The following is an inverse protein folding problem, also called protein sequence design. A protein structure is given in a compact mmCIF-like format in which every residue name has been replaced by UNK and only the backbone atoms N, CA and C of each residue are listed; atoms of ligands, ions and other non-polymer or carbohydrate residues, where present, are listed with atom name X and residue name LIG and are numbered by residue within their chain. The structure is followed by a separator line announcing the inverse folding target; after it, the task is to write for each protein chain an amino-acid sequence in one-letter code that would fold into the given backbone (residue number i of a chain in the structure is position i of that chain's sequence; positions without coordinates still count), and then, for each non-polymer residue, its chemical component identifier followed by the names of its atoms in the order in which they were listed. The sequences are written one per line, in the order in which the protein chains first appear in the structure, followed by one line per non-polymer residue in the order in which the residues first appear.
data_IF_865365253054
#
_entry.id   IF_865365253054
#
_cell.length_a   1.000
_cell.length_b   1.000
_cell.length_c   1.000
_cell.angle_alpha   90.00
_cell.angle_beta   90.00
_cell.angle_gamma   90.00
#
_symmetry.space_group_name_H-M   'P 1'
#
loop_
_entity.id
_entity.type
_entity.pdbx_description
1 polymer ?
#
# COMPACT_ATOMS: atom_id res chain seq x y z
N UNK A 1 -24.26 -7.59 -6.07
CA UNK A 1 -22.42 -7.41 -6.85
C UNK A 1 -21.73 -7.36 -6.01
N UNK A 2 -20.40 -8.17 -5.70
CA UNK A 2 -19.72 -7.69 -4.76
C UNK A 2 -18.42 -7.04 -5.63
N UNK A 3 -18.90 -5.92 -4.83
CA UNK A 3 -17.93 -4.78 -4.89
C UNK A 3 -16.48 -4.52 -4.17
N UNK A 4 -15.49 -4.23 -5.29
CA UNK A 4 -13.73 -4.31 -4.41
C UNK A 4 -13.27 -2.41 -4.80
N UNK A 5 -13.12 -2.13 -3.18
CA UNK A 5 -12.92 -0.73 -4.09
C UNK A 5 -11.80 -0.15 -4.18
N UNK A 6 -10.81 -1.79 -4.15
CA UNK A 6 -9.42 -1.39 -5.01
C UNK A 6 -9.28 -3.35 -5.25
N UNK A 7 -8.37 -3.27 -6.33
CA UNK A 7 -8.00 -4.56 -6.88
C UNK A 7 -6.57 -4.29 -6.72
N UNK A 8 -5.64 -3.78 -7.00
CA UNK A 8 -3.82 -3.93 -6.87
C UNK A 8 -3.82 -4.18 -5.60
N UNK A 9 -2.91 -4.64 -5.32
CA UNK A 9 -2.36 -5.05 -4.45
C UNK A 9 -1.37 -4.25 -3.59
N UNK A 10 -1.23 -3.81 -2.06
CA UNK A 10 -0.47 -2.98 -1.63
C UNK A 10 1.00 -3.65 -1.39
N UNK A 11 1.83 -3.12 -2.42
CA UNK A 11 2.89 -3.46 -2.54
C UNK A 11 3.85 -2.50 -1.38
N UNK A 12 5.38 -3.55 -1.25
CA UNK A 12 6.31 -3.13 -0.18
C UNK A 12 6.97 -1.52 -0.67
N UNK A 13 7.72 -0.21 -0.61
CA UNK A 13 8.01 0.40 -0.63
C UNK A 13 9.77 0.29 -1.79
N UNK A 14 10.10 0.50 -2.37
CA UNK A 14 11.30 -0.06 -3.53
C UNK A 14 11.50 -1.77 -3.28
N UNK A 15 10.60 -2.58 -3.18
CA UNK A 15 10.89 -3.89 -3.21
C UNK A 15 10.23 -4.01 -5.29
N UNK A 16 10.38 -3.07 -6.19
CA UNK A 16 10.86 -2.76 -7.42
C UNK A 16 12.19 -2.69 -7.49
N UNK A 17 12.90 -1.84 -6.73
CA UNK A 17 13.77 -1.86 -6.69
C UNK A 17 15.26 -2.49 -6.84
N UNK A 18 14.80 -3.58 -5.44
CA UNK A 18 15.93 -4.27 -4.72
C UNK A 18 15.21 -5.47 -4.61
N UNK A 19 15.87 -6.70 -5.39
CA UNK A 19 15.56 -8.18 -5.49
C UNK A 19 15.50 -8.53 -3.59
N UNK A 20 16.32 -8.07 -3.12
CA UNK A 20 16.57 -8.36 -1.49
C UNK A 20 15.15 -7.80 -0.73
N UNK A 21 14.32 -7.20 -1.57
CA UNK A 21 13.38 -6.85 -0.72
C UNK A 21 11.89 -7.47 -1.25
N UNK A 22 11.38 -7.83 -0.81
CA UNK A 22 9.68 -8.98 -1.44
C UNK A 22 8.77 -7.35 -1.30
N UNK A 23 7.99 -8.52 -2.15
CA UNK A 23 6.70 -7.41 -2.50
C UNK A 23 5.63 -7.08 -1.59
N UNK A 24 5.61 -7.72 -0.35
CA UNK A 24 4.87 -7.88 0.87
C UNK A 24 4.67 -7.22 1.54
N UNK A 25 3.49 -5.97 1.74
CA UNK A 25 3.56 -4.81 2.37
C UNK A 25 4.04 -4.87 3.99
N UNK A 26 4.39 -3.40 3.97
CA UNK A 26 5.23 -3.39 4.94
C UNK A 26 5.02 -1.59 5.65
N UNK A 27 4.87 -1.28 6.52
CA UNK A 27 5.06 0.20 7.39
C UNK A 27 5.71 0.89 7.48
N UNK A 28 6.54 1.83 6.54
CA UNK A 28 7.70 2.48 6.38
C UNK A 28 7.70 3.40 7.46
N UNK A 29 8.52 3.46 8.29
CA UNK A 29 9.18 4.28 9.50
C UNK A 29 9.93 5.35 9.56
N UNK A 30 10.86 5.44 8.48
CA UNK A 30 11.83 6.57 8.46
C UNK A 30 11.01 7.94 8.31
N UNK A 31 11.82 8.89 8.82
CA UNK A 31 11.37 10.11 9.33
C UNK A 31 11.02 11.33 7.94
N UNK A 32 11.83 11.13 6.54
CA UNK A 32 11.97 11.07 5.46
C UNK A 32 11.43 10.58 4.53
N UNK A 33 10.57 9.22 4.57
CA UNK A 33 9.87 8.76 4.27
C UNK A 33 8.96 8.75 3.15
N UNK A 34 9.40 8.99 1.79
CA UNK A 34 8.48 9.65 1.13
C UNK A 34 6.63 9.27 1.11
N UNK A 35 6.69 7.74 1.42
CA UNK A 35 5.24 6.76 1.30
C UNK A 35 4.76 7.17 2.58
N UNK A 36 5.48 7.30 3.78
CA UNK A 36 5.43 7.41 5.34
C UNK A 36 4.65 8.77 5.08
N UNK A 37 5.04 10.02 4.43
CA UNK A 37 4.44 11.45 4.52
C UNK A 37 3.30 11.43 3.18
N UNK A 38 3.29 10.78 2.84
CA UNK A 38 1.97 10.23 1.76
C UNK A 38 2.00 11.41 0.60
N UNK A 39 3.85 11.81 -0.02
CA UNK A 39 3.67 12.50 -1.17
C UNK A 39 2.95 11.62 -2.45
N UNK A 40 2.40 13.09 -3.44
CA UNK A 40 1.66 12.89 -4.41
C UNK A 40 2.67 11.45 -5.53
N UNK A 41 1.85 10.78 -5.98
CA UNK A 41 2.48 9.65 -6.73
C UNK A 41 3.39 8.82 -6.66
N UNK A 42 3.12 8.77 -5.22
CA UNK A 42 3.93 7.36 -4.32
C UNK A 42 3.18 6.14 -4.01
N UNK A 43 3.34 5.09 -3.70
CA UNK A 43 2.67 4.13 -3.62
C UNK A 43 1.78 4.70 -1.96
N UNK A 44 0.52 4.00 -2.02
CA UNK A 44 -0.82 4.34 -1.23
C UNK A 44 -0.55 3.16 -0.41
N UNK A 45 -0.36 3.64 1.18
CA UNK A 45 -0.70 3.03 2.21
C UNK A 45 -2.14 2.15 2.40
N UNK A 46 -1.87 0.75 3.08
CA UNK A 46 -3.62 0.30 2.66
C UNK A 46 -4.25 0.81 4.52
N UNK A 47 -5.22 1.15 4.48
CA UNK A 47 -6.28 2.00 5.24
C UNK A 47 -7.36 0.97 5.77
N UNK A 48 -7.97 1.24 6.10
CA UNK A 48 -9.22 0.56 6.88
C UNK A 48 -10.93 1.66 5.76
N UNK A 49 -10.22 2.07 5.03
CA UNK A 49 -11.17 2.97 4.33
C UNK A 49 -11.31 1.87 3.11
N UNK A 50 -9.98 1.36 2.52
CA UNK A 50 -10.59 0.06 1.44
C UNK A 50 -10.92 -1.18 1.42
N UNK A 51 -11.59 -1.27 3.08
CA UNK A 51 -12.28 -2.60 3.61
C UNK A 51 -13.77 -2.72 2.58
N UNK A 52 -14.15 -3.42 2.55
CA UNK A 52 -15.36 -4.08 1.49
C UNK A 52 -15.79 -4.15 2.54
N UNK A 53 -17.70 -4.05 1.75
CA UNK A 53 -19.38 -3.72 2.89
C UNK A 53 -19.57 -5.03 3.34
N UNK A 54 -19.45 -5.04 4.92
CA UNK A 54 -19.54 -6.05 5.77
C UNK A 54 -20.54 -6.79 5.38
N UNK A 55 -21.64 -6.61 4.60
CA UNK A 55 -22.65 -7.03 3.67
C UNK A 55 -22.64 -8.06 2.30
N UNK A 56 -21.00 -7.90 2.38
CA UNK A 56 -20.91 -7.91 0.27
C UNK A 56 -19.37 -8.19 0.10
#
# INVERSE_FOLDING_TARGET
KIVKKRTKHFIRHQSDRYAKLSHKWRKPKGIDNRVRRRFKGQYLMPNIGYGSNKRT
#
